data_IF_470296111696
#
_entry.id   IF_470296111696
#
_cell.length_a   1.000
_cell.length_b   1.000
_cell.length_c   1.000
_cell.angle_alpha   90.00
_cell.angle_beta   90.00
_cell.angle_gamma   90.00
#
_symmetry.space_group_name_H-M   'P 1'
#
loop_
_entity.id
_entity.type
_entity.pdbx_description
1 polymer ?
#
# COMPACT_ATOMS: atom_id res chain seq x y z
N UNK A 1 -15.44 12.90 2.91
CA UNK A 1 -15.63 11.96 3.28
C UNK A 1 -14.71 12.32 4.22
N UNK A 2 -14.42 12.23 5.58
CA UNK A 2 -13.99 12.56 6.86
C UNK A 2 -12.91 11.05 7.34
N UNK A 3 -11.88 11.47 7.97
CA UNK A 3 -10.55 10.54 8.18
C UNK A 3 -11.48 9.58 9.10
N UNK A 4 -12.42 9.76 9.79
CA UNK A 4 -12.92 8.86 10.65
C UNK A 4 -14.05 8.13 10.00
N UNK A 5 -14.82 8.76 9.44
CA UNK A 5 -16.04 8.38 8.30
C UNK A 5 -14.72 7.33 8.00
N UNK A 6 -13.99 7.16 7.06
CA UNK A 6 -13.05 6.35 6.57
C UNK A 6 -12.58 5.06 7.36
N UNK A 7 -12.05 5.66 8.11
CA UNK A 7 -11.38 4.61 9.32
C UNK A 7 -12.46 3.74 9.23
N UNK A 8 -13.78 3.96 9.69
CA UNK A 8 -14.98 3.10 10.26
C UNK A 8 -15.19 2.40 9.23
N UNK A 9 -15.13 2.66 7.89
CA UNK A 9 -15.46 1.56 6.80
C UNK A 9 -14.59 0.69 6.80
N UNK A 10 -13.20 0.94 6.56
CA UNK A 10 -11.90 -0.08 6.38
C UNK A 10 -12.06 -1.26 7.67
N UNK A 11 -12.61 -0.67 8.95
CA UNK A 11 -12.55 -2.24 10.04
C UNK A 11 -11.14 -1.39 10.87
N UNK A 12 -10.93 -2.30 11.60
CA UNK A 12 -10.08 -3.18 12.14
C UNK A 12 -8.30 -3.77 11.81
N UNK A 13 -9.39 -4.59 10.60
CA UNK A 13 -8.53 -5.65 9.94
C UNK A 13 -8.91 -5.66 8.38
N UNK A 14 -8.05 -5.25 7.79
CA UNK A 14 -8.30 -6.00 6.04
C UNK A 14 -7.09 -7.02 5.26
N UNK A 15 -7.49 -7.24 3.99
CA UNK A 15 -6.58 -8.35 3.83
C UNK A 15 -5.84 -7.57 2.67
N UNK A 16 -4.45 -7.66 2.59
CA UNK A 16 -3.84 -6.90 1.25
C UNK A 16 -3.43 -8.27 0.73
N UNK A 17 -3.70 -8.49 -0.67
CA UNK A 17 -3.68 -9.67 -1.63
C UNK A 17 -2.67 -9.03 -2.85
N UNK A 18 -1.80 -9.84 -3.45
CA UNK A 18 -1.43 -9.78 -4.95
C UNK A 18 -2.55 -9.39 -5.62
N UNK A 19 -2.48 -9.02 -7.38
CA UNK A 19 -3.42 -9.11 -8.03
C UNK A 19 -4.11 -10.21 -8.54
N UNK A 20 -5.42 -10.29 -8.29
CA UNK A 20 -5.84 -11.80 -8.61
C UNK A 20 -6.02 -12.92 -9.40
N UNK A 21 -5.17 -12.44 -10.12
CA UNK A 21 -4.91 -13.40 -11.74
C UNK A 21 -3.37 -13.87 -11.34
N UNK A 22 -2.46 -12.74 -10.46
CA UNK A 22 -1.35 -13.47 -10.17
C UNK A 22 -1.41 -14.85 -9.35
N UNK A 23 -2.87 -15.27 -8.26
CA UNK A 23 -3.06 -15.95 -8.20
C UNK A 23 -3.87 -17.13 -8.55
N UNK A 24 -4.65 -16.81 -10.01
CA UNK A 24 -5.23 -17.41 -10.51
C UNK A 24 -6.69 -16.99 -9.94
N UNK A 25 -7.77 -16.46 -9.49
CA UNK A 25 -8.77 -15.87 -8.74
C UNK A 25 -9.28 -14.87 -9.27
N UNK A 26 -10.51 -15.54 -9.18
CA UNK A 26 -11.47 -13.98 -10.06
C UNK A 26 -11.46 -13.17 -9.19
N UNK A 27 -11.36 -11.74 -9.73
CA UNK A 27 -12.13 -10.52 -8.56
C UNK A 27 -12.91 -10.51 -8.24
N UNK A 28 -14.13 -10.79 -8.75
CA UNK A 28 -15.39 -10.50 -8.32
C UNK A 28 -15.95 -11.49 -7.28
N UNK A 29 -15.62 -12.42 -7.62
CA UNK A 29 -15.99 -14.02 -6.11
C UNK A 29 -15.03 -13.49 -5.29
N UNK A 30 -13.95 -13.27 -5.93
CA UNK A 30 -13.08 -13.05 -4.24
C UNK A 30 -13.26 -11.72 -3.28
N UNK A 31 -13.61 -10.77 -4.10
CA UNK A 31 -14.36 -9.78 -3.19
C UNK A 31 -15.67 -10.02 -2.26
N UNK A 32 -16.57 -10.75 -3.02
CA UNK A 32 -17.64 -11.42 -2.29
C UNK A 32 -17.45 -12.17 -1.76
N UNK A 33 -16.25 -13.01 -1.73
CA UNK A 33 -15.82 -14.15 -0.31
C UNK A 33 -15.10 -13.01 0.90
N UNK A 34 -14.03 -12.19 0.77
CA UNK A 34 -13.61 -11.63 1.29
C UNK A 34 -14.48 -10.83 2.57
N UNK A 35 -15.75 -10.04 1.78
CA UNK A 35 -16.71 -9.57 2.59
C UNK A 35 -17.75 -10.44 3.48
N UNK A 36 -17.90 -11.78 2.06
CA UNK A 36 -19.11 -12.71 3.53
C UNK A 36 -17.84 -13.02 4.58
N UNK A 37 -16.19 -12.89 4.43
CA UNK A 37 -15.76 -13.62 5.63
C UNK A 37 -15.63 -12.04 6.79
N UNK A 38 -16.47 -11.43 6.77
CA UNK A 38 -16.48 -10.31 7.81
C UNK A 38 -15.42 -9.08 7.63
N UNK A 39 -14.26 -9.28 6.29
CA UNK A 39 -13.87 -8.25 6.12
C UNK A 39 -14.12 -7.15 5.40
N UNK A 40 -13.67 -5.72 5.76
CA UNK A 40 -14.15 -4.50 5.27
C UNK A 40 -13.78 -3.93 4.14
N UNK A 41 -12.38 -4.12 4.08
CA UNK A 41 -11.51 -3.94 3.16
C UNK A 41 -10.85 -4.65 2.47
N UNK A 42 -9.94 -4.59 1.19
CA UNK A 42 -9.50 -5.19 0.86
C UNK A 42 -8.08 -4.47 -0.19
N UNK A 43 -6.78 -4.60 0.29
CA UNK A 43 -5.97 -3.53 0.12
C UNK A 43 -4.68 -4.81 -1.44
N UNK A 44 -4.72 -4.01 -3.04
CA UNK A 44 -4.46 -4.56 -4.09
C UNK A 44 -3.07 -4.62 -4.65
N UNK A 45 -2.40 -5.32 -4.68
CA UNK A 45 -1.18 -4.70 -5.26
C UNK A 45 -0.67 -4.78 -6.40
N UNK A 46 -0.46 -3.57 -6.70
CA UNK A 46 -0.61 -2.82 -8.20
C UNK A 46 0.45 -2.53 -8.74
N UNK A 47 1.82 -2.76 -8.08
CA UNK A 47 3.15 -2.13 -8.68
C UNK A 47 3.40 -1.37 -9.90
N UNK A 48 3.15 -1.93 -11.00
CA UNK A 48 3.13 -1.70 -12.66
C UNK A 48 1.61 -1.50 -12.92
N UNK A 49 2.11 -0.22 -14.00
CA UNK A 49 1.26 0.03 -14.93
C UNK A 49 0.63 -1.35 -15.97
N UNK A 50 -0.64 -1.55 -15.52
CA UNK A 50 -1.34 -2.35 -16.82
C UNK A 50 -2.63 -2.14 -16.91
N UNK A 51 -3.08 -1.70 -18.05
CA UNK A 51 -4.28 -0.72 -18.52
C UNK A 51 -5.18 -1.50 -17.82
N UNK A 52 -5.32 -3.01 -17.30
CA UNK A 52 -6.27 -3.68 -16.58
C UNK A 52 -6.50 -3.81 -15.30
N UNK A 53 -5.41 -3.05 -14.78
CA UNK A 53 -5.20 -2.83 -13.02
C UNK A 53 -6.84 -2.43 -12.74
N UNK A 54 -6.84 -1.19 -13.18
CA UNK A 54 -8.17 -0.82 -12.49
C UNK A 54 -9.53 -1.32 -13.21
N UNK A 55 -9.83 -1.66 -14.19
CA UNK A 55 -10.79 -2.57 -14.97
C UNK A 55 -10.91 -3.93 -13.56
N UNK A 56 -9.56 -4.25 -12.93
CA UNK A 56 -9.55 -5.32 -12.10
C UNK A 56 -9.98 -5.11 -10.54
N UNK A 57 -9.93 -3.95 -10.27
CA UNK A 57 -10.29 -3.10 -8.69
C UNK A 57 -11.74 -3.01 -9.21
N UNK A 58 -12.34 -2.41 -10.38
CA UNK A 58 -13.72 -1.62 -10.60
C UNK A 58 -14.22 -3.41 -10.21
N UNK A 59 -13.83 -4.52 -10.99
CA UNK A 59 -14.87 -5.82 -10.94
C UNK A 59 -14.35 -5.90 -9.34
N UNK A 60 -13.37 -5.96 -8.72
CA UNK A 60 -13.72 -6.25 -7.26
C UNK A 60 -14.61 -5.43 -6.31
N UNK A 61 -14.89 -3.86 -6.53
CA UNK A 61 -15.72 -2.99 -5.88
C UNK A 61 -17.12 -3.58 -6.79
N UNK A 62 -17.32 -3.78 -8.28
CA UNK A 62 -18.70 -4.40 -7.97
C UNK A 62 -19.44 -5.76 -7.45
N UNK A 63 -18.18 -6.84 -7.41
CA UNK A 63 -18.33 -7.84 -6.91
C UNK A 63 -19.09 -7.53 -5.26
N UNK A 64 -18.65 -6.48 -4.51
CA UNK A 64 -18.98 -6.49 -3.54
C UNK A 64 -20.23 -5.27 -2.97
N UNK A 65 -20.96 -5.21 -2.05
CA UNK A 65 -21.46 -3.89 -1.44
C UNK A 65 -21.24 -3.17 -0.90
N UNK A 66 -20.34 -3.25 0.49
CA UNK A 66 -19.78 -2.24 1.24
C UNK A 66 -18.22 -2.48 1.21
N UNK A 67 -17.67 -3.47 0.47
CA UNK A 67 -16.20 -3.52 1.03
C UNK A 67 -15.12 -2.51 0.19
N UNK A 68 -14.80 -1.95 1.43
CA UNK A 68 -13.67 -0.91 0.48
C UNK A 68 -12.36 -1.31 -0.45
N UNK A 69 -11.99 -1.31 -1.41
CA UNK A 69 -10.94 -1.50 -2.36
C UNK A 69 -9.86 -0.28 -2.29
N UNK A 70 -8.41 -0.75 -1.82
CA UNK A 70 -7.68 0.12 -2.32
C UNK A 70 -6.23 -0.47 -3.15
N UNK A 71 -5.26 0.20 -3.39
CA UNK A 71 -3.94 -0.24 -4.04
C UNK A 71 -3.50 -0.18 -2.98
N UNK A 72 -2.70 -1.09 -2.56
CA UNK A 72 -1.46 -1.45 -2.02
C UNK A 72 -0.15 -1.91 -2.44
N UNK A 73 0.83 -0.65 -3.42
CA UNK A 73 0.23 0.47 -3.71
C UNK A 73 0.18 0.57 -5.11
N UNK A 74 0.28 1.31 -6.09
CA UNK A 74 0.25 2.23 -7.49
C UNK A 74 2.15 2.54 -7.06
N UNK A 75 3.08 2.26 -7.62
CA UNK A 75 4.28 2.73 -8.46
C UNK A 75 4.41 4.44 -8.95
N UNK A 76 4.47 5.38 -8.26
CA UNK A 76 4.36 6.58 -8.71
C UNK A 76 5.57 6.91 -10.21
N UNK A 77 6.44 6.07 -10.26
CA UNK A 77 7.47 5.64 -11.41
C UNK A 77 7.04 5.23 -12.71
N UNK A 78 5.34 4.57 -12.02
CA UNK A 78 4.94 3.24 -13.35
C UNK A 78 4.20 4.48 -14.28
N UNK A 79 3.56 5.54 -13.21
CA UNK A 79 2.03 6.11 -14.29
C UNK A 79 2.39 7.61 -14.08
N UNK A 80 2.01 7.93 -14.91
CA UNK A 80 1.56 9.86 -15.43
C UNK A 80 0.66 10.25 -14.49
N UNK A 81 0.90 11.41 -13.78
CA UNK A 81 -0.18 11.82 -12.87
C UNK A 81 -1.73 12.15 -13.81
N UNK A 82 -1.71 12.72 -14.24
CA UNK A 82 -2.51 13.06 -14.90
C UNK A 82 -3.99 11.57 -15.78
N UNK A 83 -3.10 10.73 -15.83
CA UNK A 83 -3.53 9.18 -16.64
C UNK A 83 -4.26 8.54 -14.92
N UNK A 84 -3.13 8.55 -14.10
CA UNK A 84 -4.01 7.97 -12.70
C UNK A 84 -4.75 8.51 -12.21
N UNK A 85 -4.90 10.18 -12.43
CA UNK A 85 -5.90 10.75 -12.17
C UNK A 85 -7.61 10.25 -12.66
N UNK A 86 -7.33 10.50 -13.87
CA UNK A 86 -8.52 9.71 -14.41
C UNK A 86 -9.35 8.92 -14.09
N UNK A 87 -7.97 7.63 -14.27
CA UNK A 87 -8.82 6.13 -13.39
C UNK A 87 -9.09 6.54 -12.10
N UNK A 88 -8.56 7.13 -10.98
CA UNK A 88 -9.18 6.72 -9.72
C UNK A 88 -10.01 7.62 -9.84
N UNK A 89 -10.53 9.17 -10.05
CA UNK A 89 -11.95 9.27 -9.96
C UNK A 89 -12.83 9.42 -10.82
N UNK A 90 -12.51 8.03 -11.87
CA UNK A 90 -13.71 7.25 -12.38
C UNK A 90 -14.02 6.14 -11.70
N UNK A 91 -13.28 5.62 -10.50
CA UNK A 91 -13.69 4.69 -9.78
C UNK A 91 -14.65 5.14 -8.40
N UNK A 92 -13.67 6.53 -7.65
CA UNK A 92 -14.43 7.14 -6.85
C UNK A 92 -15.83 7.83 -7.01
N UNK A 93 -16.04 7.97 -8.33
CA UNK A 93 -17.68 8.33 -8.97
C UNK A 93 -18.48 7.27 -9.18
N UNK A 94 -17.79 5.88 -10.10
CA UNK A 94 -18.47 5.06 -9.65
C UNK A 94 -18.88 4.27 -8.43
N UNK A 95 -18.29 4.66 -7.26
CA UNK A 95 -18.34 3.58 -6.18
C UNK A 95 -17.68 4.41 -4.97
N UNK A 96 -18.67 5.67 -4.91
CA UNK A 96 -18.68 6.11 -3.84
C UNK A 96 -18.40 6.21 -2.24
N UNK A 97 -17.00 6.47 -1.92
CA UNK A 97 -16.35 6.49 -0.95
C UNK A 97 -15.93 5.14 -0.42
N UNK A 98 -15.76 3.91 -1.48
CA UNK A 98 -15.54 2.61 -1.38
C UNK A 98 -13.77 2.25 -2.32
N UNK A 99 -13.28 3.38 -2.81
CA UNK A 99 -11.84 3.37 -3.43
C UNK A 99 -10.82 4.33 -2.59
N UNK A 100 -9.70 3.94 -2.16
CA UNK A 100 -8.51 4.51 -1.90
C UNK A 100 -7.50 4.38 -2.83
N UNK A 101 -6.98 5.46 -2.99
CA UNK A 101 -5.89 5.38 -3.88
C UNK A 101 -4.32 5.28 -2.73
N UNK A 102 -3.80 4.34 -2.41
CA UNK A 102 -2.65 4.10 -2.23
C UNK A 102 -1.44 4.13 -3.10
N UNK A 103 -0.30 5.03 -3.14
CA UNK A 103 0.79 5.81 -3.85
C UNK A 103 2.05 5.30 -2.99
N UNK A 104 3.11 4.89 -3.73
CA UNK A 104 4.32 4.49 -3.11
C UNK A 104 5.56 4.97 -4.04
N UNK A 105 6.48 4.67 -3.47
CA UNK A 105 8.26 5.10 -4.70
C UNK A 105 8.78 4.27 -5.31
N UNK A 106 8.22 3.03 -4.45
CA UNK A 106 8.75 1.54 -4.98
C UNK A 106 10.47 1.04 -4.31
N UNK A 107 10.88 1.19 -5.30
CA UNK A 107 12.32 0.57 -4.58
C UNK A 107 13.37 0.44 -5.65
N UNK A 108 14.45 0.47 -6.07
CA UNK A 108 15.73 0.91 -7.01
C UNK A 108 15.48 -0.49 -8.36
N UNK A 109 15.06 -1.68 -7.57
CA UNK A 109 15.31 -2.63 -8.56
C UNK A 109 14.19 -2.83 -9.19
N UNK A 110 12.75 -2.58 -9.05
CA UNK A 110 12.09 -2.31 -9.63
C UNK A 110 11.65 -1.28 -10.82
N UNK A 111 12.03 -0.15 -10.19
CA UNK A 111 12.53 1.08 -11.09
C UNK A 111 13.34 0.95 -12.15
N UNK A 112 14.15 0.35 -12.21
CA UNK A 112 15.12 0.46 -13.35
C UNK A 112 15.07 -0.14 -13.95
N UNK A 113 13.98 -1.15 -13.70
CA UNK A 113 13.21 -2.62 -14.80
C UNK A 113 12.18 -1.61 -15.83
N UNK A 114 11.91 -0.65 -15.28
CA UNK A 114 10.89 0.47 -15.53
C UNK A 114 11.74 1.75 -16.53
N UNK A 115 13.11 1.15 -17.08
CA UNK A 115 14.22 2.51 -17.36
C UNK A 115 14.46 3.61 -16.63
N UNK A 116 13.85 4.07 -15.60
CA UNK A 116 13.84 4.87 -14.84
C UNK A 116 15.21 4.92 -13.53
N UNK A 117 15.88 5.86 -13.30
CA UNK A 117 17.13 6.25 -12.13
C UNK A 117 16.07 6.33 -11.00
N UNK A 118 16.37 5.39 -9.69
CA UNK A 118 15.80 5.27 -8.23
C UNK A 118 16.70 6.77 -7.89
N UNK A 119 16.27 7.88 -7.90
CA UNK A 119 16.79 9.18 -7.26
C UNK A 119 15.91 10.00 -6.88
N UNK A 120 16.16 10.15 -5.08
CA UNK A 120 15.46 11.39 -4.69
C UNK A 120 13.83 11.09 -4.67
N UNK A 121 13.60 9.60 -4.17
CA UNK A 121 12.37 9.39 -4.10
C UNK A 121 10.86 10.50 -2.93
N UNK A 122 12.03 11.35 -2.21
CA UNK A 122 10.76 12.16 -1.51
C UNK A 122 9.81 12.95 -2.49
N UNK A 123 11.11 13.97 -2.80
CA UNK A 123 11.02 14.59 -3.83
C UNK A 123 10.34 14.05 -5.69
N UNK A 124 10.43 12.67 -6.05
CA UNK A 124 9.50 12.18 -6.62
C UNK A 124 7.73 11.69 -6.36
N UNK A 125 7.85 11.82 -4.68
CA UNK A 125 6.59 11.99 -4.54
C UNK A 125 5.90 12.84 -4.16
N UNK A 126 6.44 14.20 -3.79
CA UNK A 126 6.08 15.55 -3.92
C UNK A 126 5.53 15.67 -5.24
N UNK A 127 6.75 16.00 -6.04
CA UNK A 127 6.36 16.10 -7.48
C UNK A 127 4.88 16.01 -7.76
N UNK A 128 4.75 14.44 -8.07
CA UNK A 128 3.83 13.37 -8.50
C UNK A 128 1.93 14.06 -7.93
N UNK A 129 2.29 14.25 -6.45
CA UNK A 129 0.99 14.37 -5.81
C UNK A 129 1.12 15.88 -6.08
N UNK A 130 1.50 17.03 -6.31
CA UNK A 130 1.45 18.42 -6.60
C UNK A 130 1.09 18.52 -8.22
N UNK A 131 1.28 17.19 -9.22
CA UNK A 131 0.78 16.79 -10.05
C UNK A 131 -0.37 16.27 -10.50
N UNK A 132 -0.62 15.25 -9.60
CA UNK A 132 -1.79 14.76 -9.41
C UNK A 132 -3.44 15.50 -9.48
N UNK A 133 -2.80 17.06 -8.43
CA UNK A 133 -3.81 17.70 -8.00
C UNK A 133 -3.87 18.82 -8.24
N UNK A 134 -3.01 19.03 -9.55
CA UNK A 134 -2.63 20.36 -10.34
C UNK A 134 -3.78 20.42 -10.71
N UNK A 135 -4.71 22.08 -10.85
CA UNK A 135 -5.90 22.28 -11.62
C UNK A 135 -6.29 21.92 -13.18
N UNK A 136 -4.85 22.00 -14.01
CA UNK A 136 -5.36 21.60 -15.46
C UNK A 136 -5.89 20.40 -16.02
N UNK A 137 -5.69 19.04 -14.59
CA UNK A 137 -6.06 17.83 -14.87
C UNK A 137 -7.22 17.53 -14.09
N UNK A 138 -8.17 18.27 -13.70
CA UNK A 138 -9.27 18.48 -13.15
C UNK A 138 -10.34 18.61 -14.03
N UNK A 139 -10.87 16.63 -14.38
CA UNK A 139 -11.40 16.67 -15.29
C UNK A 139 -13.53 17.13 -15.13
N UNK A 140 -13.47 18.33 -14.35
CA UNK A 140 -15.00 18.57 -14.03
C UNK A 140 -14.65 18.75 -12.51
N UNK A 141 -16.41 18.57 -11.87
CA UNK A 141 -16.55 18.37 -11.12
C UNK A 141 -16.43 17.36 -9.41
N UNK A 142 -15.51 16.29 -10.29
CA UNK A 142 -15.29 15.20 -9.84
C UNK A 142 -14.07 15.20 -8.48
N UNK A 143 -13.91 14.70 -7.59
CA UNK A 143 -13.00 15.08 -6.82
C UNK A 143 -12.34 13.28 -6.32
N UNK A 144 -10.71 13.61 -6.52
CA UNK A 144 -10.23 12.37 -6.13
C UNK A 144 -10.30 11.81 -4.72
N UNK A 145 -10.31 10.53 -5.04
CA UNK A 145 -10.12 9.16 -3.84
C UNK A 145 -9.32 9.94 -2.81
N UNK A 146 -10.04 9.41 -1.54
CA UNK A 146 -8.61 9.51 -0.28
C UNK A 146 -7.32 8.93 -0.80
N UNK A 147 -6.24 9.54 -0.78
CA UNK A 147 -4.97 9.29 -1.15
C UNK A 147 -4.28 8.67 0.21
N UNK A 148 -3.36 7.20 0.11
CA UNK A 148 -2.75 7.47 1.30
C UNK A 148 -0.77 6.86 1.00
N UNK A 149 0.29 7.24 1.23
CA UNK A 149 1.16 7.32 0.79
C UNK A 149 1.83 5.77 1.54
N UNK A 150 2.73 5.24 0.82
CA UNK A 150 3.77 3.90 1.59
C UNK A 150 4.86 4.54 2.19
N UNK A 151 4.87 4.84 2.97
CA UNK A 151 6.04 5.77 4.29
C UNK A 151 6.59 5.03 5.34
N UNK A 152 8.23 4.29 5.17
CA UNK A 152 8.84 3.90 6.15
C UNK A 152 9.59 5.13 6.86
N UNK A 153 10.39 5.82 6.51
CA UNK A 153 11.28 7.03 6.51
C UNK A 153 10.22 8.85 7.34
N UNK A 154 10.92 9.34 8.26
CA UNK A 154 10.30 10.55 9.15
C UNK A 154 9.91 11.72 8.20
N UNK A 155 10.55 11.43 6.63
CA UNK A 155 10.34 12.58 5.74
C UNK A 155 9.01 12.05 5.13
N UNK A 156 9.11 11.05 4.69
CA UNK A 156 7.74 10.48 3.92
C UNK A 156 6.35 10.56 4.75
N UNK A 157 6.69 10.58 5.70
CA UNK A 157 5.27 10.10 6.92
C UNK A 157 5.10 11.70 7.27
N UNK A 158 5.93 12.50 7.64
CA UNK A 158 5.36 13.97 7.41
C UNK A 158 4.83 14.66 6.20
N UNK A 159 5.55 13.97 4.54
CA UNK A 159 4.69 14.38 3.83
C UNK A 159 3.30 13.72 3.61
N UNK A 160 3.36 11.86 4.55
CA UNK A 160 2.10 11.22 4.63
C UNK A 160 1.13 12.57 5.17
N UNK A 161 0.95 12.99 6.24
CA UNK A 161 0.34 13.80 7.11
C UNK A 161 -0.13 14.86 6.59
N UNK A 162 0.76 15.96 5.84
CA UNK A 162 0.93 16.83 5.23
C UNK A 162 -0.14 17.46 4.15
N UNK A 163 0.34 15.76 2.92
CA UNK A 163 -0.09 16.02 1.51
C UNK A 163 -1.29 14.63 1.40
N UNK A 164 -1.62 14.15 2.41
CA UNK A 164 -2.35 12.65 2.23
C UNK A 164 -3.27 12.15 3.65
N UNK A 165 -3.65 11.64 3.05
CA UNK A 165 -5.13 11.13 4.61
C UNK A 165 -4.24 10.32 5.48
N UNK A 166 -3.16 9.68 5.20
CA UNK A 166 -1.95 9.10 5.91
C UNK A 166 -1.02 8.05 5.08
N UNK A 167 -1.14 6.94 5.88
CA UNK A 167 0.27 6.03 5.21
C UNK A 167 -0.03 4.80 5.53
N UNK A 168 0.44 4.04 4.10
CA UNK A 168 0.50 2.36 4.67
C UNK A 168 1.98 1.64 4.45
N UNK A 169 2.38 1.89 5.43
CA UNK A 169 3.63 1.01 5.52
C UNK A 169 4.05 -0.27 5.43
N UNK A 170 4.82 -0.72 4.97
CA UNK A 170 5.12 -2.41 4.79
C UNK A 170 6.18 -2.85 5.48
N UNK A 171 6.55 -3.85 5.55
CA UNK A 171 7.58 -5.03 6.09
C UNK A 171 7.72 -4.00 7.51
N UNK A 172 7.32 -4.03 8.46
CA UNK A 172 8.08 -2.99 9.45
C UNK A 172 6.78 -3.82 10.76
N UNK A 173 7.89 -3.29 11.80
CA UNK A 173 7.53 -3.57 13.38
C UNK A 173 6.60 -2.81 13.83
N UNK A 174 6.15 -3.31 15.24
CA UNK A 174 5.52 -2.46 16.03
C UNK A 174 6.16 -1.45 16.47
N UNK A 175 7.54 -1.19 16.52
CA UNK A 175 8.18 0.02 16.83
C UNK A 175 8.00 0.91 16.03
N UNK A 176 8.05 0.57 14.53
CA UNK A 176 7.41 1.26 13.65
C UNK A 176 6.27 2.28 13.45
N UNK A 177 5.57 1.01 14.07
CA UNK A 177 4.12 1.46 14.13
C UNK A 177 4.33 3.02 14.90
N UNK A 178 4.67 2.83 16.35
CA UNK A 178 4.22 3.58 17.36
C UNK A 178 4.98 5.14 16.63
N UNK A 179 6.39 4.78 16.10
CA UNK A 179 7.17 5.99 15.30
C UNK A 179 6.21 6.23 14.64
N UNK A 180 5.49 5.76 13.52
CA UNK A 180 5.02 6.15 12.57
C UNK A 180 3.98 7.29 12.97
N UNK A 181 2.82 6.72 14.30
CA UNK A 181 2.09 7.34 14.93
C UNK A 181 2.49 8.67 15.36
N UNK A 182 3.84 8.38 16.18
CA UNK A 182 4.02 9.94 16.19
C UNK A 182 4.29 10.74 15.59
N UNK A 183 4.87 10.61 14.26
CA UNK A 183 5.40 11.42 13.26
C UNK A 183 3.64 12.02 12.49
N UNK A 184 2.99 11.30 12.23
CA UNK A 184 1.34 11.40 11.85
C UNK A 184 1.05 12.13 12.91
N UNK A 185 0.74 12.19 14.04
CA UNK A 185 -0.32 12.83 15.18
C UNK A 185 -1.34 11.56 14.88
N UNK A 186 -2.57 12.13 15.79
CA UNK A 186 -3.67 11.15 15.84
C UNK A 186 -4.26 10.88 14.52
N UNK A 187 -4.72 12.26 13.89
CA UNK A 187 -5.58 12.18 12.80
C UNK A 187 -5.67 11.35 11.99
N UNK A 188 -4.61 11.56 11.00
CA UNK A 188 -4.14 10.67 9.98
C UNK A 188 -3.95 8.97 9.68
N UNK A 189 -4.64 8.49 8.90
CA UNK A 189 -5.04 7.00 8.82
C UNK A 189 -3.32 6.46 9.33
N UNK A 190 -3.53 5.41 9.67
CA UNK A 190 -1.82 4.33 9.80
C UNK A 190 -2.70 3.16 9.66
N UNK A 191 -2.31 2.51 8.61
CA UNK A 191 -2.30 1.12 7.86
C UNK A 191 -1.49 0.24 7.71
N UNK A 192 -0.74 -0.15 8.80
CA UNK A 192 0.65 -0.80 8.54
C UNK A 192 0.00 -2.47 7.95
N UNK A 193 0.92 -2.77 6.99
CA UNK A 193 0.96 -4.31 6.38
C UNK A 193 1.62 -5.10 6.68
N UNK A 194 1.10 -6.39 7.46
CA UNK A 194 1.83 -7.18 8.36
C UNK A 194 2.15 -8.77 7.80
N UNK A 195 2.67 -9.00 6.72
CA UNK A 195 2.83 -10.42 6.31
C UNK A 195 2.70 -11.13 7.16
N UNK A 196 1.76 -12.49 7.15
CA UNK A 196 1.67 -13.63 8.10
C UNK A 196 1.46 -14.93 7.29
N UNK A 197 1.46 -15.91 7.97
CA UNK A 197 1.48 -17.43 7.74
C UNK A 197 0.49 -18.03 8.42
N UNK A 198 -0.12 -19.19 7.80
CA UNK A 198 -1.11 -19.50 8.60
C UNK A 198 -0.40 -21.32 8.66
N UNK A 199 0.28 -21.90 9.41
CA UNK A 199 0.69 -22.96 9.25
C UNK A 199 0.10 -23.88 10.61
N UNK A 200 0.29 -25.02 10.51
CA UNK A 200 -0.04 -26.22 12.05
C UNK A 200 1.28 -26.64 12.16
N UNK A 201 2.55 -26.36 11.70
CA UNK A 201 3.83 -26.83 12.22
C UNK A 201 4.50 -25.39 12.42
N UNK A 202 5.05 -24.97 13.60
CA UNK A 202 5.74 -23.76 13.62
C UNK A 202 7.22 -23.65 12.93
N UNK A 203 7.63 -24.42 12.57
CA UNK A 203 9.12 -24.77 12.01
C UNK A 203 8.52 -24.91 10.25
N UNK A 204 7.63 -25.34 9.67
CA UNK A 204 7.17 -24.64 8.16
C UNK A 204 6.52 -23.73 8.20
N UNK A 205 5.76 -22.89 9.16
CA UNK A 205 5.32 -21.52 9.22
C UNK A 205 6.69 -20.38 9.45
N UNK A 206 8.10 -20.96 9.90
CA UNK A 206 8.81 -20.06 9.85
C UNK A 206 9.44 -19.99 9.12
N UNK A 207 9.98 -21.06 8.43
CA UNK A 207 10.28 -21.68 6.62
C UNK A 207 10.06 -20.14 5.85
N UNK A 208 8.09 -20.86 5.89
CA UNK A 208 7.89 -19.76 4.89
C UNK A 208 7.89 -18.53 4.97
N UNK A 209 7.75 -17.67 6.50
CA UNK A 209 8.02 -16.41 6.44
C UNK A 209 9.91 -15.69 6.51
N UNK A 210 10.76 -16.87 6.27
CA UNK A 210 11.86 -16.22 6.22
C UNK A 210 12.08 -16.27 4.73
N UNK A 211 11.36 -17.46 4.06
CA UNK A 211 11.87 -17.24 1.95
C UNK A 211 11.01 -15.82 2.25
N UNK A 212 9.84 -15.36 2.90
CA UNK A 212 9.13 -14.42 2.19
C UNK A 212 10.35 -13.34 2.51
N UNK A 213 10.72 -13.24 4.03
CA UNK A 213 11.98 -12.32 4.14
C UNK A 213 12.65 -11.86 3.46
N UNK A 214 13.12 -12.91 3.19
CA UNK A 214 15.11 -12.60 2.17
C UNK A 214 14.69 -12.10 1.09
N UNK A 215 13.66 -11.67 0.53
CA UNK A 215 13.42 -10.86 -0.74
C UNK A 215 13.37 -9.42 -0.54
N UNK A 216 12.76 -8.84 1.08
CA UNK A 216 13.17 -7.91 1.46
C UNK A 216 13.95 -7.12 2.30
N UNK A 217 14.87 -8.55 2.80
CA UNK A 217 16.51 -7.86 3.13
C UNK A 217 17.23 -7.63 2.62
N UNK A 218 16.95 -7.77 1.01
CA UNK A 218 17.88 -7.46 0.25
C UNK A 218 17.73 -5.98 -0.29
N UNK A 219 16.82 -5.27 0.38
CA UNK A 219 15.91 -4.04 -0.23
C UNK A 219 16.65 -3.18 0.67
N UNK A 220 17.37 -2.17 0.46
CA UNK A 220 18.06 -1.00 1.07
C UNK A 220 17.20 -0.05 1.98
N UNK A 221 16.00 0.32 1.09
CA UNK A 221 15.06 0.86 2.27
C UNK A 221 14.19 0.12 3.46
N UNK A 222 14.51 -0.86 2.98
CA UNK A 222 13.82 -1.59 4.19
C UNK A 222 14.75 -2.32 5.44
N UNK A 223 15.49 -2.76 5.10
CA UNK A 223 16.86 -2.61 6.01
C UNK A 223 17.23 -1.36 6.71
N UNK A 224 17.72 -0.56 6.33
CA UNK A 224 17.59 1.08 6.91
C UNK A 224 16.45 1.07 7.80
N UNK A 225 15.34 1.09 7.44
CA UNK A 225 14.20 1.19 8.37
C UNK A 225 14.36 -0.15 9.46
N UNK A 226 14.29 -1.00 9.96
CA UNK A 226 14.42 -2.23 10.71
C UNK A 226 15.73 -1.45 11.33
N UNK A 227 17.10 -1.35 10.84
CA UNK A 227 18.10 -0.87 11.72
C UNK A 227 17.98 0.25 12.66
N UNK A 228 16.88 1.32 12.22
CA UNK A 228 16.43 2.16 12.89
C UNK A 228 15.76 1.61 14.45
N UNK A 229 15.27 0.66 14.77
CA UNK A 229 14.38 0.16 15.36
C UNK A 229 15.41 -1.08 16.17
N UNK A 230 16.69 -1.19 15.74
CA UNK A 230 17.65 -1.83 16.64
C UNK A 230 17.72 -2.96 16.03
N UNK A 231 17.69 -3.31 14.96
CA UNK A 231 17.91 -4.85 14.47
C UNK A 231 19.26 -4.68 13.91
N UNK A 232 20.10 -5.44 14.04
CA UNK A 232 21.25 -5.24 13.48
C UNK A 232 22.08 -6.07 12.42
N UNK A 233 23.50 -6.36 11.74
CA UNK A 233 23.18 -6.88 10.44
C UNK A 233 23.40 -8.50 10.83
N UNK A 234 23.46 -9.03 12.38
CA UNK A 234 22.99 -10.37 12.35
C UNK A 234 21.12 -10.57 12.16
N UNK A 235 20.67 -9.61 12.51
CA UNK A 235 19.41 -9.78 12.40
C UNK A 235 18.95 -9.76 11.11
N UNK A 236 19.54 -9.37 9.85
CA UNK A 236 18.93 -8.92 8.34
C UNK A 236 19.96 -10.01 7.50
N UNK A 237 20.80 -10.26 7.83
CA UNK A 237 21.67 -11.26 7.09
C UNK A 237 20.73 -12.51 6.84
N UNK A 238 20.60 -12.85 5.27
CA UNK A 238 20.31 -13.81 4.69
C UNK A 238 18.40 -14.33 4.76
N UNK A 239 17.98 -14.93 5.82
CA UNK A 239 16.70 -15.07 5.72
C UNK A 239 16.28 -14.39 6.97
N UNK A 240 16.95 -13.41 7.50
CA UNK A 240 16.77 -12.73 8.96
C UNK A 240 16.34 -13.84 10.48
N UNK A 241 17.15 -13.11 11.08
CA UNK A 241 16.53 -13.71 12.53
C UNK A 241 15.73 -14.36 13.12
N UNK A 242 15.56 -14.85 14.11
CA UNK A 242 13.69 -15.26 14.86
C UNK A 242 14.01 -14.39 15.47
N UNK A 243 14.33 -13.59 16.02
CA UNK A 243 14.09 -12.23 16.30
C UNK A 243 12.84 -11.11 15.41
N UNK A 244 13.06 -11.17 14.05
CA UNK A 244 12.38 -10.50 13.04
C UNK A 244 11.52 -11.13 12.57
N UNK A 245 11.79 -13.09 12.68
CA UNK A 245 10.69 -13.13 12.08
C UNK A 245 9.58 -14.25 12.84
N UNK A 246 9.43 -13.88 14.43
CA UNK A 246 8.77 -14.15 15.76
C UNK A 246 7.95 -13.41 15.64
#
# INVERSE_FOLDING_TARGET
MTTEELRSRLGRVGIWMPPPERIGVDPVSTAAAIERAGFTSVWVGGGNPDKAAFARLRAQLAGSERLVVATGIVNVWAWEPAALRTEAEALAADFPGRFILGVGVSHAPLVETLGHAYQRPLRKMEKFLDELDHPAYHGGDQELPPIVIAALGPKMLELARDQALGSHPYFTTPEHTRFARGVLGPAPLLVPELACTLARDPAQGAATARAYAERYLRLPNYTKNLERFGFGAADLEGTGSDRLIS
#
